data_IF_975980363716
#
_entry.id   IF_975980363716
#
_cell.length_a   1.000
_cell.length_b   1.000
_cell.length_c   1.000
_cell.angle_alpha   90.00
_cell.angle_beta   90.00
_cell.angle_gamma   90.00
#
_symmetry.space_group_name_H-M   'P 1'
#
loop_
_entity.id
_entity.type
_entity.pdbx_description
1 polymer ?
#
# COMPACT_ATOMS: atom_id res chain seq x y z
N UNK A 1 23.36 -31.31 47.55
CA UNK A 1 22.19 -31.35 47.10
C UNK A 1 21.99 -29.41 46.80
N UNK A 2 21.95 -28.79 46.22
CA UNK A 2 21.85 -27.84 45.26
C UNK A 2 20.46 -27.59 44.15
N UNK A 3 19.30 -27.15 45.45
CA UNK A 3 18.10 -26.63 44.11
C UNK A 3 18.32 -25.62 43.52
N UNK A 4 18.47 -25.71 41.95
CA UNK A 4 18.09 -24.73 41.14
C UNK A 4 16.84 -23.77 41.31
N UNK A 5 17.09 -22.61 41.26
CA UNK A 5 15.38 -22.01 41.54
C UNK A 5 15.51 -21.62 39.72
N UNK A 6 14.32 -21.66 39.53
CA UNK A 6 14.30 -21.49 38.16
C UNK A 6 13.14 -20.13 37.99
N UNK A 7 13.75 -19.05 37.45
CA UNK A 7 13.19 -17.25 37.64
C UNK A 7 11.86 -17.70 36.45
N UNK A 8 10.36 -17.31 36.59
CA UNK A 8 9.58 -17.57 35.92
C UNK A 8 9.81 -16.16 35.16
N UNK A 9 9.24 -16.34 33.58
CA UNK A 9 9.19 -15.93 32.34
C UNK A 9 8.55 -15.17 32.84
N UNK A 10 9.26 -13.50 32.65
CA UNK A 10 8.33 -12.11 32.01
C UNK A 10 7.73 -11.99 31.10
N UNK A 11 6.16 -12.07 31.14
CA UNK A 11 5.41 -11.71 30.07
C UNK A 11 5.49 -10.49 29.51
N UNK A 12 5.88 -10.12 28.82
CA UNK A 12 5.77 -9.01 28.15
C UNK A 12 4.47 -8.67 27.09
N UNK A 13 3.26 -7.98 27.87
CA UNK A 13 3.05 -7.52 27.26
C UNK A 13 2.45 -6.53 26.06
N UNK A 14 2.21 -7.03 24.96
CA UNK A 14 2.62 -5.79 23.66
C UNK A 14 2.00 -4.00 24.24
N UNK A 15 3.05 -3.77 24.26
CA UNK A 15 2.47 -2.43 23.68
C UNK A 15 1.51 -1.82 22.57
N UNK A 16 0.37 -1.59 22.64
CA UNK A 16 -0.43 -0.83 21.61
C UNK A 16 0.13 0.06 20.57
N UNK A 17 0.40 -0.10 19.35
CA UNK A 17 0.91 0.80 18.68
C UNK A 17 -0.06 2.11 18.87
N UNK A 18 0.39 3.37 19.01
CA UNK A 18 -0.64 5.04 19.13
C UNK A 18 0.12 5.80 18.47
N UNK A 19 -0.88 5.94 17.67
CA UNK A 19 -1.34 7.28 16.36
C UNK A 19 -1.77 8.38 16.88
N UNK A 20 -0.86 9.60 17.11
CA UNK A 20 -0.91 10.80 17.56
C UNK A 20 -2.28 11.55 16.59
N UNK A 21 -3.30 11.91 17.05
CA UNK A 21 -4.19 13.23 16.25
C UNK A 21 -3.89 14.21 16.48
N UNK A 22 -4.09 15.43 15.36
CA UNK A 22 -3.66 16.63 15.94
C UNK A 22 -4.88 17.58 17.73
N UNK A 23 -5.25 16.54 18.21
CA UNK A 23 -5.81 17.24 19.20
C UNK A 23 -5.30 16.34 20.74
N UNK A 24 -3.98 15.98 20.33
CA UNK A 24 -3.62 15.20 21.67
C UNK A 24 -4.49 13.94 21.89
N UNK A 25 -5.46 13.48 21.72
CA UNK A 25 -6.05 11.92 21.75
C UNK A 25 -5.07 10.47 21.17
N UNK A 26 -4.72 10.08 21.96
CA UNK A 26 -3.96 8.91 21.45
C UNK A 26 -5.50 7.79 20.88
N UNK A 27 -5.34 7.30 19.64
CA UNK A 27 -5.95 6.57 18.91
C UNK A 27 -4.98 5.50 18.86
N UNK A 28 -6.16 4.22 19.39
CA UNK A 28 -5.83 3.08 19.27
C UNK A 28 -6.04 2.70 17.79
N UNK A 29 -5.01 2.06 17.41
CA UNK A 29 -5.43 1.54 16.12
C UNK A 29 -5.99 0.10 16.14
N UNK A 30 -7.01 -0.49 15.62
CA UNK A 30 -7.66 -1.58 15.53
C UNK A 30 -6.61 -2.77 15.27
N UNK A 31 -5.43 -2.73 14.63
CA UNK A 31 -4.42 -3.80 14.90
C UNK A 31 -2.97 -2.92 15.13
N UNK A 32 -2.31 -3.94 16.15
CA UNK A 32 -0.69 -3.41 15.95
C UNK A 32 -0.02 -3.92 14.91
N UNK A 33 0.22 -3.27 13.89
CA UNK A 33 1.02 -3.04 12.96
C UNK A 33 2.37 -3.35 13.21
N UNK A 34 2.69 -2.59 14.23
CA UNK A 34 4.47 -3.02 14.93
C UNK A 34 4.78 -4.22 15.25
N UNK A 35 3.45 -5.24 15.67
CA UNK A 35 4.02 -6.79 15.43
C UNK A 35 4.16 -7.70 14.09
N UNK A 36 4.20 -6.76 13.31
CA UNK A 36 4.45 -7.26 11.84
C UNK A 36 6.17 -7.60 11.81
N UNK A 37 6.62 -8.58 11.62
CA UNK A 37 8.01 -8.47 11.49
C UNK A 37 8.98 -7.75 10.36
N UNK A 38 10.04 -6.98 10.86
CA UNK A 38 11.21 -6.42 9.77
C UNK A 38 10.92 -6.99 8.85
N UNK A 39 10.86 -6.21 7.45
CA UNK A 39 10.90 -6.84 5.69
C UNK A 39 9.84 -7.83 5.59
N UNK A 40 8.98 -8.09 6.49
CA UNK A 40 7.77 -8.93 5.90
C UNK A 40 7.45 -9.43 4.67
N UNK A 41 6.73 -8.30 4.64
CA UNK A 41 6.29 -8.14 3.27
C UNK A 41 7.37 -8.23 1.86
N UNK A 42 9.11 -8.13 2.09
CA UNK A 42 9.87 -8.15 1.18
C UNK A 42 10.15 -9.57 0.90
N UNK A 43 10.58 -9.77 2.11
CA UNK A 43 10.39 -11.42 2.50
C UNK A 43 9.66 -12.15 1.77
N UNK A 44 8.22 -11.95 1.78
CA UNK A 44 7.38 -12.67 1.56
C UNK A 44 7.19 -12.28 -0.03
N UNK A 45 7.40 -11.34 -0.68
CA UNK A 45 7.44 -11.35 -2.36
C UNK A 45 8.87 -11.74 -3.06
N UNK A 46 10.12 -12.30 -2.04
CA UNK A 46 10.92 -13.03 -2.54
C UNK A 46 10.94 -14.68 -2.45
N UNK A 47 10.72 -14.61 -0.89
CA UNK A 47 10.82 -15.85 -0.70
C UNK A 47 9.36 -16.77 -0.30
N UNK A 48 8.95 -16.17 0.09
CA UNK A 48 7.04 -16.57 0.20
C UNK A 48 6.63 -17.73 -0.53
N UNK A 49 5.38 -18.01 -0.41
CA UNK A 49 4.63 -19.16 -1.35
C UNK A 49 4.30 -18.73 -2.30
N UNK A 50 4.44 -19.20 -3.56
CA UNK A 50 4.54 -19.05 -4.94
C UNK A 50 3.41 -18.31 -5.21
N UNK A 51 2.21 -18.15 -4.40
CA UNK A 51 0.63 -17.46 -4.97
C UNK A 51 1.19 -16.25 -4.60
N UNK A 52 1.55 -16.32 -3.57
CA UNK A 52 1.78 -14.85 -2.31
C UNK A 52 2.93 -13.93 -3.15
N UNK A 53 4.09 -14.38 -3.25
CA UNK A 53 5.06 -14.17 -4.01
C UNK A 53 4.71 -13.49 -5.82
N UNK A 54 3.75 -14.12 -6.67
CA UNK A 54 3.07 -13.77 -7.53
C UNK A 54 2.36 -12.63 -7.53
N UNK A 55 0.75 -12.80 -6.44
CA UNK A 55 0.47 -11.82 -6.19
C UNK A 55 0.94 -10.35 -5.56
N UNK A 56 2.17 -10.14 -5.13
CA UNK A 56 2.68 -8.82 -4.37
C UNK A 56 3.50 -8.40 -5.84
N UNK A 57 4.31 -9.22 -6.22
CA UNK A 57 4.94 -9.06 -8.00
C UNK A 57 4.26 -8.71 -9.12
N UNK A 58 2.86 -9.15 -9.16
CA UNK A 58 1.83 -8.82 -10.14
C UNK A 58 1.22 -7.42 -9.52
N UNK A 59 0.80 -7.35 -8.53
CA UNK A 59 0.40 -6.20 -7.80
C UNK A 59 1.77 -4.54 -8.00
N UNK A 60 2.47 -4.91 -7.96
CA UNK A 60 3.84 -4.12 -7.55
C UNK A 60 3.58 -3.54 -9.39
N UNK A 61 4.06 -4.95 -10.32
CA UNK A 61 3.89 -4.57 -11.74
C UNK A 61 2.93 -3.65 -12.38
N UNK A 62 1.56 -4.23 -11.70
CA UNK A 62 0.52 -3.56 -12.28
C UNK A 62 0.49 -1.66 -11.65
N UNK A 63 1.25 -1.29 -10.39
CA UNK A 63 1.29 -0.02 -10.38
C UNK A 63 1.81 0.56 -11.23
N UNK A 64 3.45 0.06 -11.59
CA UNK A 64 4.65 0.30 -12.21
C UNK A 64 3.98 0.51 -13.72
N UNK A 65 3.35 -0.01 -14.59
CA UNK A 65 2.87 -0.22 -15.66
C UNK A 65 1.85 1.15 -15.71
N UNK A 66 1.28 1.40 -14.66
CA UNK A 66 -0.07 2.72 -14.76
C UNK A 66 1.19 4.00 -14.30
N UNK A 67 2.25 4.18 -14.03
CA UNK A 67 3.19 5.24 -13.52
C UNK A 67 3.50 5.50 -14.95
N UNK A 68 3.29 7.29 -15.19
CA UNK A 68 3.61 7.94 -16.76
C UNK A 68 5.32 6.76 -17.16
N UNK A 69 5.18 7.07 -18.41
CA UNK A 69 6.46 6.56 -18.80
C UNK A 69 7.34 7.48 -18.79
N UNK A 70 7.05 8.26 -19.17
CA UNK A 70 7.65 9.02 -19.54
C UNK A 70 8.68 10.07 -18.38
N UNK A 71 9.68 11.11 -18.71
CA UNK A 71 10.33 11.20 -17.47
C UNK A 71 9.91 11.34 -16.54
N UNK A 72 9.30 11.14 -15.71
CA UNK A 72 8.88 11.74 -14.32
C UNK A 72 10.00 11.77 -13.41
N UNK A 73 10.38 13.12 -12.66
CA UNK A 73 11.32 13.10 -11.99
C UNK A 73 11.13 13.09 -10.30
N UNK A 74 9.97 13.12 -9.72
CA UNK A 74 9.61 12.43 -8.64
C UNK A 74 8.15 11.41 -8.25
N UNK A 75 8.77 10.44 -7.27
CA UNK A 75 7.26 9.74 -6.65
C UNK A 75 7.67 9.98 -5.31
N UNK A 76 6.49 9.89 -4.94
CA UNK A 76 5.82 9.63 -3.18
C UNK A 76 5.31 8.19 -3.13
N UNK A 77 5.69 7.73 -2.27
CA UNK A 77 4.86 6.38 -1.92
C UNK A 77 4.86 6.17 -0.67
N UNK A 78 3.23 6.81 -0.17
CA UNK A 78 2.32 6.86 1.05
C UNK A 78 2.32 4.99 1.31
N UNK A 79 2.30 5.14 2.83
CA UNK A 79 2.44 3.19 3.36
C UNK A 79 3.36 2.65 2.56
N UNK A 80 4.10 3.10 2.89
CA UNK A 80 5.84 2.37 1.82
C UNK A 80 5.89 1.64 2.65
N UNK A 81 5.48 0.83 4.11
CA UNK A 81 6.11 -0.04 5.20
C UNK A 81 7.56 -0.09 4.71
N UNK A 82 8.37 -1.32 4.70
CA UNK A 82 9.82 -1.38 4.62
C UNK A 82 10.11 -1.39 2.98
N UNK A 83 9.88 -0.43 1.92
CA UNK A 83 9.99 0.04 0.86
C UNK A 83 10.02 -0.80 -0.08
N UNK A 84 9.69 -1.61 -0.43
CA UNK A 84 9.85 -2.74 -1.13
C UNK A 84 9.18 -2.37 -2.50
N UNK A 85 8.58 -1.76 -2.48
CA UNK A 85 7.82 -0.74 -3.91
C UNK A 85 8.38 -0.11 -4.40
N UNK A 86 9.16 0.72 -3.69
CA UNK A 86 10.29 1.76 -4.80
C UNK A 86 11.51 1.17 -4.84
N UNK A 87 11.85 -0.13 -4.18
CA UNK A 87 13.14 -0.76 -4.79
C UNK A 87 13.06 -1.67 -6.31
N UNK A 88 11.90 -1.54 -6.45
CA UNK A 88 11.55 -2.01 -7.47
C UNK A 88 12.02 -1.19 -8.83
N UNK A 89 11.79 0.03 -8.27
CA UNK A 89 11.93 1.03 -9.19
C UNK A 89 13.26 1.57 -9.75
N UNK A 90 13.43 1.34 -11.04
CA UNK A 90 14.76 1.36 -11.78
C UNK A 90 15.23 2.69 -11.36
N UNK A 91 16.37 3.50 -11.00
CA UNK A 91 17.28 4.70 -10.47
C UNK A 91 17.18 5.57 -11.67
N UNK A 92 17.15 5.06 -13.03
CA UNK A 92 16.93 5.79 -14.47
C UNK A 92 15.34 6.17 -14.48
N UNK A 93 14.53 5.78 -14.07
CA UNK A 93 12.82 5.79 -13.90
C UNK A 93 12.72 7.36 -13.48
N UNK A 94 12.98 7.71 -11.94
CA UNK A 94 12.96 8.56 -11.21
C UNK A 94 13.99 9.11 -10.64
N UNK A 95 14.06 10.19 -10.64
CA UNK A 95 15.43 11.00 -10.05
C UNK A 95 15.34 11.27 -8.31
N UNK A 96 14.16 11.54 -8.02
CA UNK A 96 13.71 11.08 -6.87
C UNK A 96 12.49 10.55 -6.35
N UNK A 97 12.90 9.42 -5.38
CA UNK A 97 11.79 8.44 -4.74
C UNK A 97 11.50 8.80 -3.14
N UNK A 98 10.50 8.89 -2.75
CA UNK A 98 10.60 9.03 -1.32
C UNK A 98 9.18 8.22 -0.50
N UNK A 99 9.98 7.30 -0.16
CA UNK A 99 8.75 6.55 0.62
C UNK A 99 8.30 7.18 1.93
N UNK A 100 7.17 6.90 2.61
CA UNK A 100 6.44 7.75 3.88
C UNK A 100 5.97 6.41 4.29
N UNK A 101 5.85 6.55 5.92
CA UNK A 101 4.82 5.44 6.80
C UNK A 101 5.13 5.86 8.05
N UNK A 102 3.87 5.49 8.88
CA UNK A 102 4.07 6.13 10.45
C UNK A 102 4.81 5.23 10.96
N UNK A 103 5.19 4.18 10.98
CA UNK A 103 6.01 2.37 11.48
C UNK A 103 7.48 2.75 11.54
N UNK A 104 8.17 3.48 12.56
CA UNK A 104 9.83 4.24 12.47
C UNK A 104 10.60 2.50 11.97
N UNK A 105 10.29 1.45 12.57
CA UNK A 105 10.90 0.53 12.65
C UNK A 105 11.07 -0.27 10.64
N UNK A 106 9.97 -0.01 10.26
CA UNK A 106 10.41 -0.19 9.17
C UNK A 106 10.44 0.81 8.01
N UNK A 107 10.43 1.78 8.35
CA UNK A 107 11.57 2.88 8.25
C UNK A 107 13.19 3.23 7.62
N UNK A 108 13.28 2.91 9.25
CA UNK A 108 15.00 2.63 9.36
C UNK A 108 15.21 1.08 8.48
N UNK A 109 14.75 0.01 8.43
CA UNK A 109 14.71 -0.82 7.39
C UNK A 109 15.10 -0.43 6.25
N UNK A 110 14.35 0.30 5.59
CA UNK A 110 13.91 0.86 4.47
C UNK A 110 15.06 0.98 3.71
N UNK A 111 15.58 2.60 4.84
CA UNK A 111 16.89 2.77 4.22
C UNK A 111 18.17 2.11 4.26
N UNK A 112 17.94 1.27 5.46
CA UNK A 112 19.20 0.66 5.37
C UNK A 112 19.50 -0.74 4.32
N UNK A 113 18.39 -0.82 3.77
CA UNK A 113 18.24 -1.48 2.57
C UNK A 113 17.74 -1.51 1.07
N UNK A 114 17.32 -0.51 1.34
CA UNK A 114 17.02 0.36 0.29
C UNK A 114 17.50 1.90 -0.50
N UNK A 115 17.93 3.14 0.71
CA UNK A 115 18.36 4.26 0.64
C UNK A 115 19.52 4.07 -0.30
N UNK A 116 19.11 5.01 -1.02
CA UNK A 116 20.29 5.76 -2.24
C UNK A 116 19.99 7.07 -2.10
N UNK A 117 21.23 7.97 -2.68
CA UNK A 117 21.14 9.07 -2.99
C UNK A 117 19.67 9.76 -3.28
N UNK A 118 19.06 8.76 -4.12
CA UNK A 118 18.00 9.29 -4.62
C UNK A 118 16.69 8.56 -4.18
N UNK A 119 16.93 7.83 -3.38
CA UNK A 119 15.89 7.19 -3.10
C UNK A 119 15.88 7.51 -1.13
N UNK A 120 14.61 7.79 -0.66
CA UNK A 120 14.98 7.58 0.79
C UNK A 120 13.33 7.54 1.38
N UNK A 121 13.59 7.04 3.22
CA UNK A 121 12.34 6.77 3.36
C UNK A 121 11.98 7.64 4.80
N UNK A 122 10.86 8.00 5.14
CA UNK A 122 10.84 9.18 6.26
C UNK A 122 9.80 8.65 6.96
N UNK A 123 9.85 8.82 8.24
CA UNK A 123 8.51 8.69 8.95
C UNK A 123 7.69 9.92 8.93
N UNK A 124 6.33 9.50 9.34
CA UNK A 124 5.51 10.66 9.43
C UNK A 124 4.61 10.57 10.68
N UNK A 125 4.33 11.35 11.15
CA UNK A 125 3.49 11.14 12.51
C UNK A 125 2.32 10.73 12.29
N UNK A 126 1.10 11.57 11.14
CA UNK A 126 0.19 11.07 10.13
C UNK A 126 -0.20 11.59 9.35
N UNK A 127 -1.31 11.05 8.73
CA UNK A 127 -1.69 10.91 7.54
C UNK A 127 -2.11 12.51 6.58
N UNK A 128 -2.05 13.04 7.55
CA UNK A 128 -2.58 14.73 7.38
C UNK A 128 -0.81 15.20 7.55
N UNK A 129 -0.39 15.11 7.77
CA UNK A 129 1.61 15.58 7.87
C UNK A 129 1.89 15.20 6.39
N UNK A 130 1.22 14.41 5.52
CA UNK A 130 1.56 14.70 4.06
C UNK A 130 1.29 15.78 3.44
N UNK A 131 0.36 16.22 3.63
CA UNK A 131 0.39 17.78 3.07
C UNK A 131 1.11 18.76 3.40
N UNK A 132 2.20 18.69 4.71
CA UNK A 132 2.90 19.43 5.45
C UNK A 132 4.68 19.33 4.35
N UNK A 133 4.37 18.40 3.69
CA UNK A 133 5.75 17.89 2.91
C UNK A 133 5.97 18.98 2.39
N UNK A 134 7.53 19.45 2.18
CA UNK A 134 7.87 21.00 1.59
C UNK A 134 8.26 19.90 0.26
N UNK A 135 7.88 19.36 -0.47
CA UNK A 135 8.09 18.84 -1.94
C UNK A 135 6.49 18.78 -2.38
N UNK A 136 7.02 18.79 -3.75
CA UNK A 136 5.84 18.27 -4.99
C UNK A 136 6.56 17.29 -5.55
N UNK A 137 5.58 15.97 -5.77
CA UNK A 137 5.60 15.24 -6.83
C UNK A 137 4.76 15.24 -7.86
N UNK A 138 5.95 13.93 -9.10
CA UNK A 138 5.14 13.88 -10.68
C UNK A 138 3.77 13.04 -10.20
N UNK A 139 4.58 11.74 -9.34
CA UNK A 139 3.59 10.57 -9.13
C UNK A 139 3.52 10.05 -7.58
N UNK A 140 2.13 10.08 -7.06
CA UNK A 140 1.99 9.62 -5.61
C UNK A 140 1.32 8.37 -6.11
N UNK A 141 1.77 7.59 -4.99
CA UNK A 141 0.91 5.96 -5.03
C UNK A 141 0.60 5.66 -3.38
N UNK A 142 -0.14 5.04 -3.51
CA UNK A 142 -0.99 4.72 -2.11
C UNK A 142 -1.44 2.90 -1.98
N UNK A 143 -0.66 2.09 -1.92
CA UNK A 143 -0.78 0.69 -2.16
C UNK A 143 -1.44 -0.01 -0.99
N UNK A 144 -2.54 -0.60 -1.22
CA UNK A 144 -2.80 -1.15 -0.30
C UNK A 144 -3.13 -0.83 1.39
N UNK A 145 -3.45 0.54 1.28
CA UNK A 145 -3.36 0.91 2.62
C UNK A 145 -4.57 1.69 3.06
N UNK A 146 -5.34 2.33 1.89
CA UNK A 146 -6.51 3.21 2.08
C UNK A 146 -7.92 2.25 2.76
N UNK A 147 -7.56 0.90 2.48
CA UNK A 147 -8.27 0.09 3.13
C UNK A 147 -8.54 -0.62 4.89
N UNK A 148 -7.23 0.21 5.43
CA UNK A 148 -7.02 0.17 6.54
C UNK A 148 -7.52 1.20 7.61
N UNK A 149 -8.01 1.97 6.54
CA UNK A 149 -8.23 3.89 7.43
C UNK A 149 -9.66 4.13 7.50
N UNK A 150 -9.30 4.43 8.84
CA UNK A 150 -11.07 5.25 9.10
C UNK A 150 -11.16 6.66 8.10
N UNK A 151 -12.38 6.70 8.06
CA UNK A 151 -13.52 7.37 6.87
C UNK A 151 -12.50 8.84 7.42
N UNK A 152 -12.31 9.39 8.50
CA UNK A 152 -11.62 10.54 8.54
C UNK A 152 -10.11 10.64 8.09
N UNK A 153 -9.22 9.96 8.42
CA UNK A 153 -7.99 9.14 7.95
C UNK A 153 -7.84 9.71 6.57
N UNK A 154 -8.95 8.72 6.05
CA UNK A 154 -9.28 8.81 4.19
C UNK A 154 -9.61 10.20 3.84
N UNK A 155 -10.19 11.02 4.64
CA UNK A 155 -10.51 11.99 3.85
C UNK A 155 -9.67 13.21 4.39
N UNK A 156 -8.80 12.87 5.52
CA UNK A 156 -6.78 13.88 5.99
C UNK A 156 -6.32 13.60 4.64
N UNK A 157 -5.97 11.92 4.39
CA UNK A 157 -4.93 11.37 3.03
C UNK A 157 -5.58 12.24 1.68
N UNK A 158 -6.89 12.10 1.39
CA UNK A 158 -7.27 12.67 0.33
C UNK A 158 -7.16 14.10 -0.01
N UNK A 159 -7.69 15.26 1.16
CA UNK A 159 -7.38 16.65 1.09
C UNK A 159 -5.59 16.22 1.28
N UNK A 160 -4.49 15.70 1.91
CA UNK A 160 -3.30 16.30 1.27
C UNK A 160 -2.85 15.64 0.40
N UNK A 161 -3.20 15.02 -0.93
CA UNK A 161 -2.28 14.05 -1.68
C UNK A 161 -2.15 15.20 -2.62
N UNK A 162 -3.67 16.12 -3.23
CA UNK A 162 -3.27 17.38 -3.79
C UNK A 162 -2.51 17.97 -4.10
N UNK A 163 -1.98 18.17 -2.57
CA UNK A 163 -1.19 19.49 -1.81
C UNK A 163 0.18 19.01 -2.53
N UNK A 164 0.63 17.67 -1.82
CA UNK A 164 2.09 17.11 -2.72
C UNK A 164 2.22 16.77 -4.09
N UNK A 165 1.38 16.72 -4.71
CA UNK A 165 1.33 16.59 -6.53
C UNK A 165 1.36 17.92 -7.23
N UNK A 166 2.43 17.94 -7.98
CA UNK A 166 2.37 19.08 -9.10
C UNK A 166 1.45 19.40 -9.63
N UNK A 167 1.02 20.09 -10.80
CA UNK A 167 -0.23 20.35 -11.83
C UNK A 167 0.27 19.38 -12.79
N UNK A 168 -0.85 18.43 -13.42
CA UNK A 168 -0.96 17.52 -14.21
C UNK A 168 -0.24 15.88 -13.74
N UNK A 169 0.20 15.94 -12.40
CA UNK A 169 0.41 14.89 -11.84
C UNK A 169 -0.64 13.72 -11.53
N UNK A 170 -0.12 12.10 -11.04
CA UNK A 170 -0.61 11.26 -10.90
C UNK A 170 -0.44 10.62 -9.43
N UNK A 171 -2.38 10.77 -9.29
CA UNK A 171 -1.95 9.64 -8.10
C UNK A 171 -2.73 8.30 -8.24
N UNK A 172 -1.52 6.90 -7.77
CA UNK A 172 -2.08 5.62 -7.98
C UNK A 172 -2.49 5.23 -6.99
N UNK A 173 -3.26 4.39 -6.87
CA UNK A 173 -3.86 4.06 -5.72
C UNK A 173 -4.36 2.22 -6.36
N UNK A 174 -4.06 1.68 -4.79
CA UNK A 174 -5.12 -0.02 -4.94
C UNK A 174 -5.47 -0.56 -3.69
N UNK A 175 -6.39 -1.15 -3.87
CA UNK A 175 -7.03 -1.90 -2.46
C UNK A 175 -7.97 -2.62 -2.98
N UNK A 176 -8.13 -3.69 -2.14
CA UNK A 176 -8.87 -4.56 -2.39
C UNK A 176 -10.42 -4.84 -2.99
N UNK A 177 -11.21 -5.47 -3.89
CA UNK A 177 -12.35 -5.17 -4.23
C UNK A 177 -12.80 -6.02 -3.82
N UNK A 178 -14.18 -5.65 -2.75
CA UNK A 178 -14.62 -6.26 -2.49
C UNK A 178 -16.36 -7.07 -3.14
N UNK A 179 -16.33 -6.71 -4.09
CA UNK A 179 -17.26 -6.82 -5.21
C UNK A 179 -16.73 -8.22 -5.96
N UNK A 180 -15.77 -8.57 -5.82
CA UNK A 180 -14.88 -10.30 -5.97
C UNK A 180 -15.22 -11.27 -5.36
N UNK A 181 -13.83 -11.90 -5.49
CA UNK A 181 -13.95 -12.89 -4.97
C UNK A 181 -12.77 -12.96 -3.95
N UNK A 182 -12.93 -11.83 -3.66
CA UNK A 182 -11.43 -11.12 -2.42
C UNK A 182 -12.31 -11.90 -1.44
N UNK A 183 -13.25 -11.58 -0.35
CA UNK A 183 -14.08 -12.22 0.76
C UNK A 183 -14.10 -13.25 0.93
N UNK A 184 -14.14 -13.99 -0.10
CA UNK A 184 -13.83 -15.71 0.18
C UNK A 184 -12.15 -16.17 0.38
N UNK A 185 -11.46 -15.16 -0.60
CA UNK A 185 -10.01 -15.40 -0.63
C UNK A 185 -9.18 -15.17 0.71
N UNK A 186 -9.68 -13.93 1.58
CA UNK A 186 -9.43 -13.15 2.94
C UNK A 186 -9.97 -14.07 3.81
N UNK A 187 -11.26 -14.88 3.84
CA UNK A 187 -10.97 -16.22 5.02
C UNK A 187 -10.46 -17.32 4.77
N UNK A 188 -10.14 -17.51 3.85
CA UNK A 188 -8.88 -18.79 3.09
C UNK A 188 -7.86 -18.15 4.25
N UNK A 189 -6.86 -16.85 3.56
CA UNK A 189 -6.30 -16.28 4.04
C UNK A 189 -5.79 -16.30 5.80
N UNK A 190 -6.87 -15.71 6.33
CA UNK A 190 -7.26 -15.54 7.61
C UNK A 190 -6.97 -17.05 8.35
N UNK A 191 -7.24 -18.24 7.88
CA UNK A 191 -7.22 -19.29 8.37
C UNK A 191 -6.26 -20.33 7.87
N UNK A 192 -4.80 -19.73 7.26
CA UNK A 192 -3.93 -20.19 7.52
C UNK A 192 -2.46 -19.26 7.45
N UNK A 193 -2.58 -17.97 7.67
CA UNK A 193 -1.58 -16.98 8.17
C UNK A 193 -1.87 -16.30 9.57
N UNK A 194 -0.59 -16.35 10.44
CA UNK A 194 -0.61 -15.34 11.46
C UNK A 194 -0.65 -13.98 11.90
N UNK A 195 -0.82 -13.36 9.92
CA UNK A 195 -1.44 -12.27 10.31
C UNK A 195 -3.07 -12.04 9.68
N UNK A 196 -4.23 -11.63 10.36
CA UNK A 196 -5.55 -11.60 9.71
C UNK A 196 -6.07 -10.52 9.45
N UNK A 197 -6.07 -10.53 8.23
CA UNK A 197 -6.72 -9.42 7.29
C UNK A 197 -7.91 -8.94 7.66
N UNK A 198 -8.82 -9.65 8.21
CA UNK A 198 -10.21 -9.24 8.52
C UNK A 198 -10.30 -7.85 9.26
N UNK A 199 -9.35 -7.98 10.47
CA UNK A 199 -8.94 -7.47 11.70
C UNK A 199 -8.61 -6.53 10.85
N UNK A 200 -7.63 -5.96 9.87
CA UNK A 200 -6.99 -4.50 9.26
C UNK A 200 -7.75 -4.21 8.35
N UNK A 201 -9.08 -4.21 7.89
CA UNK A 201 -9.50 -3.83 6.59
C UNK A 201 -10.60 -3.64 7.30
N UNK A 202 -10.75 -1.87 7.75
CA UNK A 202 -11.56 -0.97 8.31
C UNK A 202 -12.66 -0.73 7.19
N UNK A 203 -12.35 -0.26 6.04
CA UNK A 203 -13.22 0.29 5.04
C UNK A 203 -13.16 -1.14 3.94
N UNK A 204 -14.49 -1.01 3.21
CA UNK A 204 -14.11 -1.82 2.16
C UNK A 204 -14.88 -1.50 1.14
N UNK A 205 -13.89 -1.31 0.02
CA UNK A 205 -14.30 -0.61 -1.71
C UNK A 205 -14.81 -1.77 -2.81
N UNK A 206 -15.81 -1.36 -3.08
CA UNK A 206 -16.00 -1.96 -4.53
C UNK A 206 -16.13 -1.52 -5.57
N UNK A 207 -15.57 -2.14 -6.70
CA UNK A 207 -15.72 -1.23 -7.83
C UNK A 207 -16.46 -0.56 -8.27
N UNK A 208 -18.07 -1.00 -8.53
CA UNK A 208 -18.48 -0.41 -8.86
C UNK A 208 -19.45 0.91 -8.09
N UNK A 209 -18.89 1.05 -7.15
CA UNK A 209 -19.27 2.07 -6.27
C UNK A 209 -17.99 2.73 -5.86
N UNK A 210 -16.87 2.49 -5.98
CA UNK A 210 -15.66 2.68 -5.53
C UNK A 210 -15.33 4.47 -5.76
N UNK A 211 -15.89 4.93 -7.11
CA UNK A 211 -15.41 6.71 -6.84
C UNK A 211 -16.67 7.62 -6.42
N UNK A 212 -18.29 6.71 -5.83
CA UNK A 212 -18.74 7.87 -5.43
C UNK A 212 -18.27 7.03 -3.79
N UNK A 213 -17.57 6.48 -3.20
CA UNK A 213 -17.11 6.52 -2.00
C UNK A 213 -15.99 7.55 -1.26
N UNK A 214 -15.47 7.42 -2.62
CA UNK A 214 -14.21 8.23 -2.34
C UNK A 214 -15.03 10.15 -2.34
N UNK A 215 -15.79 10.78 -3.65
CA UNK A 215 -16.48 11.72 -3.68
C UNK A 215 -17.37 11.70 -1.96
N UNK A 216 -17.97 10.83 -1.48
CA UNK A 216 -18.53 10.87 -0.08
C UNK A 216 -17.59 10.91 0.71
N UNK A 217 -16.20 11.00 1.09
CA UNK A 217 -15.77 11.14 1.80
C UNK A 217 -14.62 12.37 1.93
N UNK A 218 -14.53 12.88 0.63
CA UNK A 218 -13.89 14.21 0.11
C UNK A 218 -14.00 15.04 -0.72
N UNK A 219 -15.23 15.96 -0.65
CA UNK A 219 -15.46 16.90 -2.00
C UNK A 219 -14.31 17.57 -2.41
N UNK A 220 -13.34 17.72 -1.51
CA UNK A 220 -12.24 18.55 -1.90
C UNK A 220 -11.30 18.00 -3.16
N UNK A 221 -11.09 16.83 -3.11
CA UNK A 221 -10.42 16.03 -3.89
C UNK A 221 -10.86 15.69 -5.06
N UNK A 222 -12.49 15.49 -5.20
CA UNK A 222 -13.15 15.21 -6.27
C UNK A 222 -12.82 16.95 -7.35
N UNK A 223 -12.98 17.84 -6.47
CA UNK A 223 -12.34 19.28 -7.59
C UNK A 223 -11.59 19.05 -8.64
N UNK A 224 -10.25 18.60 -7.60
CA UNK A 224 -8.69 18.88 -7.95
C UNK A 224 -8.05 17.57 -8.76
N UNK A 225 -9.06 16.60 -8.38
CA UNK A 225 -8.62 15.26 -8.64
C UNK A 225 -9.62 14.22 -9.97
N UNK A 226 -9.27 14.53 -11.18
CA UNK A 226 -10.17 13.30 -11.87
C UNK A 226 -9.31 12.23 -12.37
N UNK A 227 -10.44 11.63 -12.18
CA UNK A 227 -10.16 10.01 -12.29
C UNK A 227 -10.15 9.50 -14.35
N UNK A 228 -8.91 9.03 -14.30
CA UNK A 228 -8.67 9.07 -15.94
C UNK A 228 -8.49 7.09 -15.97
N UNK A 229 -8.23 6.03 -14.80
CA UNK A 229 -8.10 4.90 -15.41
C UNK A 229 -8.65 4.22 -13.84
N UNK A 230 -9.68 3.66 -14.21
CA UNK A 230 -10.01 2.33 -13.22
C UNK A 230 -10.13 1.36 -13.69
N UNK A 231 -9.29 0.33 -13.41
CA UNK A 231 -9.31 -1.57 -13.54
C UNK A 231 -9.66 -2.19 -12.42
N UNK A 232 -9.20 -3.68 -12.62
CA UNK A 232 -9.19 -4.61 -11.30
C UNK A 232 -8.14 -5.76 -11.98
N UNK A 233 -7.08 -6.23 -11.13
CA UNK A 233 -6.49 -6.94 -11.21
C UNK A 233 -6.41 -8.28 -10.34
N UNK A 234 -5.50 -9.25 -10.64
CA UNK A 234 -5.35 -10.68 -9.68
C UNK A 234 -6.81 -11.46 -9.09
N UNK A 235 -7.49 -11.94 -10.57
CA UNK A 235 -8.31 -13.17 -10.58
C UNK A 235 -7.82 -13.99 -10.98
N UNK A 236 -7.26 -14.90 -11.67
CA UNK A 236 -6.69 -16.15 -11.87
C UNK A 236 -4.90 -16.59 -11.85
N UNK A 237 -4.57 -15.50 -12.45
CA UNK A 237 -3.15 -15.42 -12.49
C UNK A 237 -2.04 -15.85 -11.42
N UNK A 238 -2.65 -14.95 -10.20
CA UNK A 238 -1.33 -15.59 -9.28
C UNK A 238 -1.25 -16.96 -8.99
N UNK A 239 -2.83 -17.59 -8.92
CA UNK A 239 -2.71 -19.06 -8.65
C UNK A 239 -2.32 -20.01 -9.13
N UNK A 240 -1.85 -19.55 -10.88
CA UNK A 240 -0.67 -20.20 -11.48
C UNK A 240 0.62 -20.16 -10.91
N UNK A 241 0.92 -19.30 -10.55
CA UNK A 241 2.09 -19.14 -9.27
C UNK A 241 2.72 -20.58 -8.79
N UNK A 242 1.71 -21.58 -8.48
CA UNK A 242 1.43 -22.79 -8.08
C UNK A 242 2.61 -23.51 -9.34
N UNK A 243 2.41 -23.45 -10.53
CA UNK A 243 2.70 -24.25 -11.41
C UNK A 243 3.71 -23.86 -11.98
N UNK A 244 3.84 -22.43 -12.06
CA UNK A 244 5.04 -21.77 -12.29
C UNK A 244 4.89 -20.06 -12.15
N UNK A 245 6.15 -19.43 -11.39
CA UNK A 245 6.20 -18.49 -11.31
C UNK A 245 6.19 -17.50 -12.12
N UNK A 246 7.50 -17.79 -13.12
CA UNK A 246 7.52 -17.55 -14.03
C UNK A 246 6.79 -17.29 -15.50
N UNK A 247 5.71 -17.89 -15.21
CA UNK A 247 4.61 -18.17 -16.57
C UNK A 247 3.15 -17.27 -15.95
N UNK A 248 3.36 -17.29 -14.56
CA UNK A 248 2.12 -16.97 -14.31
C UNK A 248 2.72 -15.19 -14.68
N UNK A 249 3.95 -15.07 -14.28
CA UNK A 249 4.02 -13.12 -13.83
C UNK A 249 4.63 -12.59 -15.29
N UNK A 250 4.65 -13.83 -16.29
CA UNK A 250 4.93 -13.25 -17.65
C UNK A 250 3.56 -13.28 -18.37
N UNK A 251 2.61 -14.33 -18.00
CA UNK A 251 0.93 -13.80 -18.67
C UNK A 251 0.25 -12.90 -18.31
N UNK A 252 0.71 -12.21 -16.95
CA UNK A 252 0.08 -11.21 -16.65
C UNK A 252 0.67 -9.73 -16.81
N UNK A 253 1.98 -9.80 -17.56
CA UNK A 253 2.37 -9.00 -18.39
C UNK A 253 1.92 -8.50 -19.57
N UNK A 254 1.26 -9.72 -20.24
CA UNK A 254 0.63 -9.66 -21.30
C UNK A 254 -0.60 -8.73 -21.43
N UNK A 255 -1.35 -8.32 -20.36
CA UNK A 255 -2.84 -8.02 -20.54
C UNK A 255 -2.56 -6.85 -19.82
N UNK A 256 -2.62 -5.78 -20.84
CA UNK A 256 -3.13 -4.16 -20.92
C UNK A 256 -4.08 -3.82 -19.68
N UNK A 257 -3.61 -3.31 -18.81
CA UNK A 257 -5.20 -3.27 -17.56
C UNK A 257 -6.21 -2.53 -18.09
N UNK A 258 -5.50 -1.37 -19.51
CA UNK A 258 -6.91 -0.34 -19.92
C UNK A 258 -7.56 -1.05 -20.99
N UNK A 259 -7.04 -1.80 -21.44
CA UNK A 259 -8.18 -3.42 -22.16
C UNK A 259 -9.18 -3.71 -21.39
N UNK A 260 -9.02 -4.80 -20.69
CA UNK A 260 -10.03 -5.46 -19.41
C UNK A 260 -10.68 -4.33 -18.36
N UNK A 261 -11.91 -3.87 -18.80
CA UNK A 261 -12.91 -3.67 -17.58
C UNK A 261 -13.49 -4.78 -17.61
N UNK A 262 -12.83 -5.63 -17.12
CA UNK A 262 -13.31 -6.79 -15.89
C UNK A 262 -13.42 -6.89 -14.61
N UNK A 263 -14.83 -6.24 -13.99
CA UNK A 263 -14.75 -5.52 -12.94
C UNK A 263 -14.31 -6.92 -11.41
N UNK A 264 -14.28 -8.24 -11.56
CA UNK A 264 -14.50 -9.27 -10.78
C UNK A 264 -12.86 -9.49 -10.21
N UNK A 265 -11.86 -8.79 -10.63
CA UNK A 265 -10.55 -9.29 -10.11
C UNK A 265 -10.28 -8.46 -8.39
N UNK A 266 -9.87 -9.24 -7.97
CA UNK A 266 -9.22 -9.16 -6.77
C UNK A 266 -8.98 -7.55 -5.96
N UNK A 267 -8.26 -7.18 -7.14
CA UNK A 267 -7.43 -5.60 -6.49
C UNK A 267 -8.15 -4.61 -7.83
N UNK A 268 -8.98 -3.37 -7.11
CA UNK A 268 -8.96 -2.45 -7.66
C UNK A 268 -7.75 -1.55 -7.92
N UNK A 269 -7.22 -0.94 -8.95
CA UNK A 269 -6.44 -0.26 -9.35
C UNK A 269 -7.06 0.94 -9.97
N UNK A 270 -6.98 2.40 -9.14
CA UNK A 270 -7.49 3.77 -10.09
C UNK A 270 -6.17 4.38 -10.32
N UNK A 271 -6.42 5.21 -11.02
CA UNK A 271 -5.22 6.54 -11.35
C UNK A 271 -6.18 8.10 -11.40
N UNK A 272 -6.08 8.89 -10.88
CA UNK A 272 -6.51 9.82 -10.99
C UNK A 272 -5.29 11.18 -11.29
N UNK A 273 -5.68 12.21 -12.02
CA UNK A 273 -4.56 13.48 -12.35
C UNK A 273 -5.17 14.73 -11.58
N UNK A 274 -3.93 14.90 -11.21
CA UNK A 274 -4.35 16.99 -10.86
C UNK A 274 -4.67 17.61 -11.71
N UNK A 275 -6.19 18.18 -11.52
CA UNK A 275 -6.24 19.38 -12.73
C UNK A 275 -5.11 20.23 -12.52
N UNK A 276 -4.61 21.29 -13.75
CA UNK A 276 -3.48 22.04 -13.85
C UNK A 276 -3.98 23.57 -13.31
#
# INVERSE_FOLDING_TARGET
MSQSQTDPATVVTPVASQARSAEGQVRELPFDYESIPLGYYDQVMHEGHPIRRCWHRQKFQRVLDTLPKDRTESVLDIGCFCGTFLSLIRNDRFRRQVGVDILPRQIDWANEHYGTPFREFRKISSLKAIGDIDETFDCVTLIEVIEHLQRDDIRDLLDAVPKVLKPGGSFVLTTPNYASLWPILEIILNRRSDVKYEEQHVTKFKFGTFEKTLEGISGNFDRSMTLDLKTTSHFILPFLGIVSTKLANRAARYRDPSRWRFPYGALILARFRKSN
#
